data_IF_901375544976
#
_entry.id   IF_901375544976
#
_cell.length_a   1.000
_cell.length_b   1.000
_cell.length_c   1.000
_cell.angle_alpha   90.00
_cell.angle_beta   90.00
_cell.angle_gamma   90.00
#
_symmetry.space_group_name_H-M   'P 1'
#
loop_
_entity.id
_entity.type
_entity.pdbx_description
1 polymer ?
#
# COMPACT_ATOMS: atom_id res chain seq x y z
N UNK A 1 1.39 8.07 9.05
CA UNK A 1 2.35 7.40 8.88
C UNK A 1 2.50 6.80 7.53
N UNK A 2 3.30 7.36 6.47
CA UNK A 2 3.47 6.62 4.63
C UNK A 2 4.35 5.54 4.66
N UNK A 3 4.34 4.89 3.92
CA UNK A 3 5.51 3.94 3.82
C UNK A 3 6.03 4.63 2.62
N UNK A 4 6.85 4.44 2.61
CA UNK A 4 7.72 5.16 1.11
C UNK A 4 7.38 4.27 -0.25
N UNK A 5 7.28 2.91 0.33
CA UNK A 5 7.15 1.84 -1.08
C UNK A 5 6.39 0.68 -0.40
N UNK A 6 6.10 -0.13 -1.68
CA UNK A 6 5.44 -1.58 -0.80
C UNK A 6 6.23 -2.57 -0.51
N UNK A 7 7.49 -2.32 -0.62
CA UNK A 7 8.38 -3.10 0.16
C UNK A 7 8.51 -3.13 2.13
N UNK A 8 8.53 -1.58 2.18
CA UNK A 8 8.41 -1.11 3.95
C UNK A 8 6.31 -1.41 4.23
N UNK A 9 5.86 -1.30 3.21
CA UNK A 9 4.55 -2.01 4.32
C UNK A 9 4.51 -3.42 4.50
N UNK A 10 4.98 -4.05 3.15
CA UNK A 10 5.29 -5.56 3.55
C UNK A 10 5.78 -6.02 4.93
N UNK A 11 7.40 -5.22 5.14
CA UNK A 11 8.09 -5.62 6.11
C UNK A 11 7.43 -5.34 7.21
N UNK A 12 6.64 -3.78 7.18
CA UNK A 12 5.94 -3.86 8.54
C UNK A 12 4.31 -4.97 8.74
N UNK A 13 4.34 -5.43 7.70
CA UNK A 13 2.89 -6.19 7.74
C UNK A 13 1.84 -5.42 8.03
N UNK A 14 1.59 -4.17 6.97
CA UNK A 14 0.59 -3.55 6.41
C UNK A 14 -0.24 -3.58 5.08
N UNK A 15 0.87 -4.86 4.06
CA UNK A 15 0.27 -4.90 3.10
C UNK A 15 -0.38 -6.10 3.31
N UNK A 16 -1.32 -6.12 2.49
CA UNK A 16 -1.72 -5.50 1.42
C UNK A 16 -2.93 -4.06 2.02
N UNK A 17 -1.64 -2.73 1.53
CA UNK A 17 -2.68 -1.55 2.15
C UNK A 17 -4.32 -1.52 1.08
N UNK A 18 -5.44 -0.94 1.96
CA UNK A 18 -6.12 -0.49 1.19
C UNK A 18 -6.62 1.32 1.25
N UNK A 19 -7.54 1.36 0.30
CA UNK A 19 -8.02 2.51 0.23
C UNK A 19 -8.39 3.50 1.41
N UNK A 20 -7.57 4.08 2.38
CA UNK A 20 -8.03 4.46 3.30
C UNK A 20 -7.00 4.53 4.63
N UNK A 21 -6.02 3.24 4.53
CA UNK A 21 -5.08 3.28 5.27
C UNK A 21 -3.96 4.61 5.08
N UNK A 22 -3.15 4.55 6.22
CA UNK A 22 -2.22 5.71 6.87
C UNK A 22 -1.07 5.54 5.33
N UNK A 23 -0.92 4.32 5.08
CA UNK A 23 -0.10 3.84 4.47
C UNK A 23 -0.74 4.25 2.77
N UNK A 24 -1.53 3.79 2.41
CA UNK A 24 -2.16 3.74 0.89
C UNK A 24 -2.10 5.37 0.26
N UNK A 25 -1.71 5.00 -1.03
CA UNK A 25 -1.67 5.73 -2.22
C UNK A 25 -1.81 5.08 -3.02
N UNK A 26 -2.51 6.24 -4.78
CA UNK A 26 -2.95 5.87 -5.71
C UNK A 26 -1.56 5.65 -6.86
N UNK A 27 -0.37 5.80 -6.06
CA UNK A 27 0.57 5.53 -7.17
C UNK A 27 1.24 4.24 -6.27
N UNK A 28 0.92 3.57 -5.40
CA UNK A 28 1.12 2.51 -5.06
C UNK A 28 0.24 0.91 -5.91
N UNK A 29 -1.02 1.90 -5.89
CA UNK A 29 -1.94 1.04 -6.43
C UNK A 29 -1.82 1.00 -8.11
N UNK A 30 -1.14 0.15 -8.38
CA UNK A 30 -0.46 0.50 -10.24
C UNK A 30 -2.09 -0.01 -10.84
N UNK A 31 -2.44 -0.82 -10.54
CA UNK A 31 -4.37 -1.20 -11.44
C UNK A 31 -5.44 -0.28 -10.45
N UNK A 32 -5.29 0.01 -9.83
CA UNK A 32 -6.40 1.03 -9.29
C UNK A 32 -7.67 0.50 -8.58
N UNK A 33 -7.58 -0.44 -8.44
CA UNK A 33 -8.69 -1.27 -7.55
C UNK A 33 -9.11 -1.30 -6.42
N UNK A 34 -8.01 -0.41 -5.53
CA UNK A 34 -8.08 0.16 -4.14
C UNK A 34 -7.30 -0.97 -3.07
N UNK A 35 -6.11 -1.54 -3.74
CA UNK A 35 -5.72 -2.67 -3.11
C UNK A 35 -4.06 -1.86 -3.71
N UNK A 36 -3.36 -1.32 -2.72
CA UNK A 36 -1.97 -1.25 -2.76
C UNK A 36 -1.19 -2.52 -2.34
N UNK A 37 -0.39 -2.87 -3.36
CA UNK A 37 0.72 -3.81 -3.01
C UNK A 37 0.43 -5.39 -2.46
N UNK A 38 -0.72 -5.72 -2.81
CA UNK A 38 -1.62 -6.79 -3.01
C UNK A 38 -0.30 -8.24 -3.47
N UNK A 39 0.80 -7.38 -4.34
CA UNK A 39 1.26 -9.12 -4.73
C UNK A 39 2.40 -8.18 -5.33
#
# INVERSE_FOLDING_TARGET
MYYANCTAAKAAGAAPLHRGDPGYRSGLDRDGDGVACEK
#
